data_IF_794244575475
#
_entry.id   IF_794244575475
#
_cell.length_a   1.000
_cell.length_b   1.000
_cell.length_c   1.000
_cell.angle_alpha   90.00
_cell.angle_beta   90.00
_cell.angle_gamma   90.00
#
_symmetry.space_group_name_H-M   'P 1'
#
loop_
_entity.id
_entity.type
_entity.pdbx_description
1 polymer ?
#
# COMPACT_ATOMS: atom_id res chain seq x y z
N UNK A 1 -1.53 8.89 -8.58
CA UNK A 1 -2.00 7.88 -7.35
C UNK A 1 -0.58 7.17 -6.52
N UNK A 2 -0.32 7.09 -5.09
CA UNK A 2 0.26 6.58 -4.75
C UNK A 2 -0.10 5.96 -3.62
N UNK A 3 -0.26 4.21 -4.36
CA UNK A 3 -1.10 3.32 -3.50
C UNK A 3 0.18 2.51 -2.41
N UNK A 4 0.18 2.43 -1.26
CA UNK A 4 0.96 1.26 -0.47
C UNK A 4 -0.21 0.12 -0.34
N UNK A 5 0.83 -1.03 -0.10
CA UNK A 5 -0.63 -1.91 0.04
C UNK A 5 0.07 -2.74 0.74
N UNK A 6 -0.06 -3.97 1.31
CA UNK A 6 0.28 -5.12 2.21
C UNK A 6 0.12 -6.43 1.39
N UNK A 7 1.31 -6.82 0.92
CA UNK A 7 1.67 -7.98 0.25
C UNK A 7 1.74 -9.78 1.15
N UNK A 8 0.84 -9.87 2.52
CA UNK A 8 0.18 -10.66 3.13
C UNK A 8 -0.99 -10.68 3.06
N UNK A 9 -1.66 -9.62 3.75
CA UNK A 9 -3.04 -9.56 4.31
C UNK A 9 -3.63 -9.01 3.19
N UNK A 10 -3.14 -8.40 1.87
CA UNK A 10 -3.42 -7.27 1.19
C UNK A 10 -4.14 -5.97 1.45
N UNK A 11 -4.03 -5.72 2.52
CA UNK A 11 -4.63 -4.40 3.21
C UNK A 11 -4.50 -3.32 2.28
N UNK A 12 -4.86 -2.33 1.45
CA UNK A 12 -4.28 -1.35 1.30
C UNK A 12 -4.49 -0.34 2.49
N UNK A 13 -2.94 -0.24 2.55
CA UNK A 13 -2.30 0.64 3.94
C UNK A 13 -2.25 2.57 3.09
N UNK A 14 -2.65 2.73 2.34
CA UNK A 14 -2.70 3.94 2.25
C UNK A 14 -3.18 4.10 0.31
N UNK A 15 -4.47 4.86 -0.06
CA UNK A 15 -4.59 5.66 -1.05
C UNK A 15 -4.68 6.85 -1.51
N UNK A 16 -3.48 7.38 -1.89
CA UNK A 16 -3.35 9.17 -1.92
C UNK A 16 -3.64 9.56 -3.56
N UNK A 17 -4.26 10.34 -3.59
CA UNK A 17 -4.41 10.72 -4.79
C UNK A 17 -3.56 12.69 -4.59
N UNK A 18 -3.22 12.95 -5.71
CA UNK A 18 -2.56 14.25 -5.62
C UNK A 18 -2.21 14.32 -6.87
N UNK A 19 -2.16 16.11 -7.37
CA UNK A 19 -1.60 15.97 -8.44
C UNK A 19 -0.15 15.72 -9.33
N UNK A 20 0.82 15.96 -8.10
CA UNK A 20 2.10 15.55 -8.06
C UNK A 20 2.37 14.75 -6.72
N UNK A 21 3.24 13.88 -6.91
CA UNK A 21 3.43 12.49 -5.80
C UNK A 21 4.83 12.76 -5.66
N UNK A 22 5.63 13.76 -5.19
CA UNK A 22 6.62 14.23 -4.80
C UNK A 22 7.51 13.73 -3.76
N UNK A 23 8.46 13.00 -3.73
CA UNK A 23 9.58 12.50 -2.73
C UNK A 23 9.17 12.95 -1.13
N UNK A 24 9.24 13.65 -1.14
CA UNK A 24 9.04 14.28 0.08
C UNK A 24 7.78 13.95 0.86
N UNK A 25 6.91 14.12 -0.09
CA UNK A 25 5.30 13.55 0.28
C UNK A 25 5.23 11.83 0.75
N UNK A 26 5.93 11.22 -0.15
CA UNK A 26 6.11 9.82 0.04
C UNK A 26 6.57 9.43 1.07
N UNK A 27 7.91 10.49 1.13
CA UNK A 27 8.54 9.68 3.12
C UNK A 27 7.78 9.95 4.00
N UNK A 28 6.74 11.11 3.88
CA UNK A 28 6.01 11.33 4.47
C UNK A 28 4.83 10.40 4.95
N UNK A 29 4.18 9.75 4.18
CA UNK A 29 3.49 8.62 4.13
C UNK A 29 3.77 7.92 4.79
N UNK A 30 5.39 6.89 4.56
CA UNK A 30 5.50 6.18 4.98
C UNK A 30 6.19 5.72 6.43
N UNK A 31 6.56 7.29 6.91
CA UNK A 31 6.59 7.34 8.08
C UNK A 31 5.46 7.66 8.98
N UNK A 32 4.11 8.22 8.33
CA UNK A 32 2.98 7.76 9.12
C UNK A 32 2.91 6.22 8.95
N UNK A 33 2.95 5.85 8.21
CA UNK A 33 2.58 3.83 8.39
C UNK A 33 3.66 3.32 9.22
N UNK A 34 5.24 3.78 9.55
CA UNK A 34 6.25 3.21 10.28
C UNK A 34 6.02 3.81 11.78
N UNK A 35 5.21 4.51 12.18
CA UNK A 35 4.44 5.36 13.58
C UNK A 35 3.50 3.92 13.88
N UNK A 36 2.72 4.29 12.97
CA UNK A 36 1.27 3.04 12.98
C UNK A 36 1.45 1.56 12.96
N UNK A 37 2.35 1.25 12.46
CA UNK A 37 2.93 -0.34 12.82
C UNK A 37 4.69 -0.90 12.74
N UNK A 38 4.40 -1.60 13.67
CA UNK A 38 5.36 -2.27 14.12
C UNK A 38 6.48 -3.23 12.78
N UNK A 39 7.87 -3.11 12.93
CA UNK A 39 8.10 -4.01 12.16
C UNK A 39 7.88 -4.42 10.27
N UNK A 40 7.95 -3.48 9.47
CA UNK A 40 7.88 -3.17 8.44
C UNK A 40 9.05 -3.26 7.27
N UNK A 41 8.66 -4.25 6.45
CA UNK A 41 9.64 -4.55 5.41
C UNK A 41 9.18 -3.63 4.03
N UNK A 42 9.83 -3.10 3.16
CA UNK A 42 9.42 -2.43 2.16
C UNK A 42 10.12 -2.61 0.98
N UNK A 43 8.65 -2.84 -0.30
CA UNK A 43 9.67 -3.43 -1.59
C UNK A 43 8.88 -2.14 -2.42
N UNK A 44 10.15 -1.77 -2.99
CA UNK A 44 9.89 -0.97 -4.33
C UNK A 44 10.08 -1.40 -5.60
N UNK A 45 9.21 -1.30 -6.78
CA UNK A 45 9.41 -1.37 -8.14
C UNK A 45 10.72 -0.76 -8.20
N UNK A 46 11.38 -1.64 -9.20
CA UNK A 46 12.42 -1.11 -9.75
C UNK A 46 12.60 -0.23 -10.85
N UNK A 47 13.24 1.27 -10.42
CA UNK A 47 13.81 1.97 -11.47
C UNK A 47 12.43 2.83 -11.37
N UNK A 48 11.68 2.94 -10.37
CA UNK A 48 10.70 4.95 -9.34
C UNK A 48 11.93 5.40 -9.19
N UNK A 49 11.68 6.64 -9.08
CA UNK A 49 11.94 8.11 -8.58
C UNK A 49 11.87 7.49 -7.10
N UNK A 50 11.06 6.44 -6.93
CA UNK A 50 11.38 6.49 -5.24
C UNK A 50 12.17 5.67 -4.33
N UNK A 51 13.24 5.87 -5.67
CA UNK A 51 14.69 4.97 -5.00
C UNK A 51 15.73 5.99 -4.60
N UNK A 52 15.21 7.02 -4.29
CA UNK A 52 16.38 8.64 -3.96
C UNK A 52 16.58 8.54 -2.47
N UNK A 53 17.47 9.60 -2.26
CA UNK A 53 18.16 9.44 -1.28
C UNK A 53 17.42 10.10 0.29
N UNK A 54 16.06 10.93 -0.11
CA UNK A 54 15.23 11.26 1.08
C UNK A 54 14.76 10.20 1.67
N UNK A 55 13.79 9.06 0.69
CA UNK A 55 13.58 8.24 1.23
C UNK A 55 14.53 7.13 1.90
N UNK A 56 15.77 6.88 0.87
CA UNK A 56 16.44 6.05 1.65
C UNK A 56 17.06 6.55 3.30
N UNK A 57 17.41 8.09 3.88
CA UNK A 57 17.51 8.26 4.38
C UNK A 57 16.75 8.31 6.01
N UNK A 58 15.28 7.98 5.25
CA UNK A 58 14.04 7.61 6.18
C UNK A 58 13.94 6.43 6.93
N UNK A 59 14.46 5.31 6.43
CA UNK A 59 14.10 3.52 6.69
C UNK A 59 15.68 3.97 7.12
N UNK A 60 17.03 4.37 7.45
CA UNK A 60 17.89 4.22 8.40
C UNK A 60 17.72 4.80 9.29
N UNK A 61 17.11 5.98 9.33
CA UNK A 61 16.29 6.46 10.95
C UNK A 61 15.07 5.58 11.57
N UNK A 62 14.44 4.39 11.20
CA UNK A 62 13.57 4.01 11.44
C UNK A 62 13.84 2.26 11.43
N UNK A 63 15.34 2.31 11.12
CA UNK A 63 15.63 0.16 11.16
C UNK A 63 14.31 -0.33 10.06
N UNK A 64 14.09 0.25 9.45
CA UNK A 64 12.94 -0.64 8.11
C UNK A 64 13.98 -1.39 6.98
N UNK A 65 14.32 -2.35 6.88
CA UNK A 65 14.79 -3.30 5.82
C UNK A 65 13.78 -2.96 4.83
N UNK A 66 15.04 -3.07 3.59
CA UNK A 66 14.27 -2.53 2.36
C UNK A 66 14.59 -4.06 1.73
N UNK A 67 13.50 -4.03 0.45
CA UNK A 67 14.12 -5.10 -0.71
C UNK A 67 13.41 -4.42 -1.90
N UNK A 68 14.79 -4.59 -2.69
CA UNK A 68 14.36 -4.34 -4.37
C UNK A 68 13.49 -5.63 -5.18
N UNK A 69 12.70 -5.46 -5.81
CA UNK A 69 11.84 -6.65 -6.76
C UNK A 69 12.98 -7.03 -7.48
N UNK A 70 14.01 -7.78 -7.63
CA UNK A 70 14.79 -8.14 -8.15
C UNK A 70 14.23 -8.31 -9.29
N UNK A 71 15.23 -7.90 -10.80
CA UNK A 71 14.84 -7.85 -12.05
C UNK A 71 14.45 -8.94 -12.76
N UNK A 72 13.55 -9.50 -13.14
CA UNK A 72 12.39 -10.70 -13.51
C UNK A 72 12.34 -11.40 -12.64
N UNK A 73 11.79 -10.68 -11.41
CA UNK A 73 10.68 -11.40 -10.58
C UNK A 73 9.00 -10.12 -10.35
N UNK A 74 8.84 -10.11 -11.93
CA UNK A 74 7.50 -9.61 -11.90
C UNK A 74 6.27 -10.00 -11.04
N UNK A 75 6.64 -10.90 -11.03
CA UNK A 75 5.66 -11.57 -9.94
C UNK A 75 5.32 -10.66 -8.41
N UNK A 76 6.37 -10.63 -7.94
CA UNK A 76 6.43 -10.12 -6.79
C UNK A 76 5.70 -8.54 -6.77
N UNK A 77 5.83 -8.06 -7.55
CA UNK A 77 4.38 -6.95 -7.90
C UNK A 77 2.77 -7.07 -8.50
N UNK A 78 2.53 -8.47 -8.41
CA UNK A 78 1.34 -8.69 -9.21
C UNK A 78 0.19 -8.60 -8.25
N UNK A 79 0.81 -8.67 -7.30
CA UNK A 79 -0.82 -8.39 -6.26
C UNK A 79 -1.20 -6.39 -6.04
N UNK A 80 -0.01 -5.39 -6.21
CA UNK A 80 -0.06 -4.12 -6.61
C UNK A 80 -0.92 -3.78 -7.61
N UNK A 81 -0.15 -4.59 -8.45
CA UNK A 81 -0.89 -4.36 -10.23
C UNK A 81 -2.25 -4.69 -10.07
N UNK A 82 -2.29 -5.93 -9.15
CA UNK A 82 -3.74 -6.09 -9.86
C UNK A 82 -4.89 -5.59 -8.73
N UNK A 83 -4.76 -4.33 -7.75
CA UNK A 83 -5.37 -3.78 -6.74
C UNK A 83 -5.55 -2.58 -7.99
N UNK A 84 -4.15 -1.96 -8.42
CA UNK A 84 -4.31 -0.52 -9.29
C UNK A 84 -5.23 -0.75 -9.98
N UNK A 85 -5.42 -2.19 -10.77
CA UNK A 85 -6.32 -2.32 -12.44
C UNK A 85 -7.75 -2.48 -11.71
N UNK A 86 -8.00 -2.71 -10.17
CA UNK A 86 -9.40 -3.00 -9.67
C UNK A 86 -9.42 -1.62 -9.32
N UNK A 87 -8.91 -0.53 -8.64
CA UNK A 87 -9.04 0.44 -8.47
C UNK A 87 -9.60 1.58 -9.59
N UNK A 88 -8.55 0.99 -10.58
CA UNK A 88 -8.79 1.92 -12.29
C UNK A 88 -10.28 1.62 -12.31
N UNK A 89 -10.64 0.32 -12.84
CA UNK A 89 -11.74 -0.23 -13.35
C UNK A 89 -12.95 0.13 -12.53
N UNK A 90 -13.06 0.33 -11.35
CA UNK A 90 -14.12 0.12 -10.68
C UNK A 90 -14.37 1.73 -10.06
N UNK A 91 -13.28 2.78 -9.94
CA UNK A 91 -13.76 3.66 -9.35
C UNK A 91 -13.23 4.61 -10.10
N UNK A 92 -11.77 4.86 -10.20
CA UNK A 92 -11.09 5.84 -11.37
C UNK A 92 -11.36 6.34 -12.94
N UNK A 93 -11.89 5.78 -13.70
CA UNK A 93 -12.41 5.31 -15.03
C UNK A 93 -14.13 5.43 -14.64
N UNK A 94 -14.73 5.08 -13.60
CA UNK A 94 -16.40 5.25 -13.52
C UNK A 94 -16.88 6.28 -12.93
N UNK A 95 -16.12 7.30 -12.37
CA UNK A 95 -16.20 8.40 -11.40
C UNK A 95 -15.82 10.13 -12.16
N UNK A 96 -16.35 10.52 -12.31
CA UNK A 96 -16.46 11.85 -12.81
C UNK A 96 -15.72 12.75 -11.26
N UNK A 97 -14.35 13.59 -11.30
CA UNK A 97 -13.92 13.92 -9.70
C UNK A 97 -14.52 15.53 -10.13
N UNK A 98 -14.48 16.17 -9.12
CA UNK A 98 -15.08 17.30 -9.32
C UNK A 98 -13.81 18.53 -8.75
N UNK A 99 -13.03 17.77 -8.38
CA UNK A 99 -11.45 18.75 -7.07
C UNK A 99 -10.98 17.22 -6.89
N UNK A 100 -9.89 17.81 -5.94
CA UNK A 100 -9.04 16.81 -5.35
C UNK A 100 -9.27 16.48 -4.17
N UNK A 101 -10.08 17.40 -3.20
CA UNK A 101 -10.80 16.70 -2.27
C UNK A 101 -11.99 15.74 -2.68
N UNK A 102 -13.12 15.76 -3.74
CA UNK A 102 -13.73 14.56 -3.48
C UNK A 102 -12.66 13.53 -4.34
N UNK A 103 -11.59 13.47 -4.88
CA UNK A 103 -10.58 12.70 -5.37
C UNK A 103 -10.59 11.55 -4.05
N UNK A 104 -9.69 12.60 -2.95
CA UNK A 104 -9.18 12.50 -1.84
C UNK A 104 -10.99 11.26 -0.62
N UNK A 105 -11.74 11.96 -0.62
CA UNK A 105 -13.40 11.33 -0.49
C UNK A 105 -13.75 10.18 -1.21
N UNK A 106 -13.63 10.00 -1.83
CA UNK A 106 -14.27 8.52 -2.66
C UNK A 106 -13.40 7.65 -2.82
N UNK A 107 -11.23 8.28 -2.57
CA UNK A 107 -10.35 7.05 -2.61
C UNK A 107 -10.72 6.56 -1.26
N UNK A 108 -11.08 7.38 -0.17
CA UNK A 108 -10.87 6.77 1.09
C UNK A 108 -11.84 5.62 1.46
N UNK A 109 -12.61 6.28 0.50
CA UNK A 109 -14.19 5.16 0.91
C UNK A 109 -14.01 3.80 -0.01
N UNK A 110 -13.36 4.09 -1.27
CA UNK A 110 -13.34 2.86 -1.52
C UNK A 110 -12.09 1.92 -0.80
N UNK A 111 -10.82 2.77 -0.52
CA UNK A 111 -10.03 1.80 0.14
C UNK A 111 -10.30 1.19 1.24
N UNK A 112 -11.61 2.16 1.83
CA UNK A 112 -12.32 1.72 3.01
C UNK A 112 -13.13 0.29 2.79
N UNK A 113 -13.92 0.85 1.87
CA UNK A 113 -14.84 -0.84 1.30
C UNK A 113 -14.20 -2.11 0.90
N UNK A 114 -12.23 -1.75 0.30
CA UNK A 114 -11.81 -2.67 -0.40
C UNK A 114 -10.94 -3.75 0.95
N UNK A 115 -11.07 -2.33 1.62
CA UNK A 115 -10.29 -3.72 3.24
C UNK A 115 -11.49 -4.29 4.47
N UNK A 116 -12.44 -3.45 4.42
CA UNK A 116 -13.64 -4.22 5.37
C UNK A 116 -14.42 -5.18 4.66
N UNK A 117 -15.11 -5.20 3.79
CA UNK A 117 -16.10 -5.74 3.14
C UNK A 117 -15.66 -6.34 1.78
N UNK A 118 -14.72 -6.14 1.06
CA UNK A 118 -14.69 -7.39 0.37
C UNK A 118 -13.65 -8.58 0.19
N UNK A 119 -14.42 -9.84 -0.21
CA UNK A 119 -13.43 -10.71 0.10
C UNK A 119 -12.74 -11.38 -1.19
N UNK A 120 -11.41 -11.86 -0.93
CA UNK A 120 -10.46 -12.11 -2.20
C UNK A 120 -10.16 -13.53 -1.47
N UNK A 121 -10.20 -14.47 -3.02
CA UNK A 121 -9.72 -15.66 -3.47
C UNK A 121 -8.55 -15.99 -2.66
N UNK A 122 -7.60 -15.17 -2.52
CA UNK A 122 -6.32 -15.47 -2.73
C UNK A 122 -6.11 -15.51 -0.60
N UNK A 123 -7.07 -14.62 -0.13
CA UNK A 123 -7.52 -15.20 1.23
C UNK A 123 -8.10 -15.90 1.76
N UNK A 124 -8.84 -16.91 1.01
CA UNK A 124 -9.73 -17.98 1.62
C UNK A 124 -11.06 -17.31 1.77
N UNK A 125 -11.09 -16.09 0.60
CA UNK A 125 -12.47 -15.49 0.55
C UNK A 125 -12.75 -14.49 1.61
N UNK A 126 -11.48 -14.24 2.71
CA UNK A 126 -11.48 -13.10 4.07
C UNK A 126 -11.21 -11.95 3.12
N UNK A 127 -11.53 -11.01 3.76
CA UNK A 127 -11.28 -9.28 3.66
C UNK A 127 -10.10 -9.30 4.29
N UNK A 128 -9.62 -8.30 3.63
CA UNK A 128 -8.43 -7.44 4.27
C UNK A 128 -7.96 -7.40 5.40
N UNK A 129 -9.35 -6.81 5.87
CA UNK A 129 -9.14 -6.57 7.52
C UNK A 129 -8.96 -7.56 8.50
N UNK A 130 -9.66 -8.78 7.78
CA UNK A 130 -9.86 -9.99 9.14
C UNK A 130 -8.86 -10.93 8.70
N UNK A 131 -8.06 -10.95 7.55
CA UNK A 131 -7.36 -11.66 7.38
C UNK A 131 -5.25 -10.76 7.91
N UNK A 132 -5.69 -9.71 8.33
CA UNK A 132 -4.35 -8.92 8.90
C UNK A 132 -4.97 -9.01 10.68
N UNK A 133 -5.97 -9.28 11.07
CA UNK A 133 -6.25 -9.50 12.25
C UNK A 133 -6.15 -11.16 12.60
N UNK A 134 -6.60 -11.91 11.77
CA UNK A 134 -5.91 -13.26 12.20
C UNK A 134 -4.36 -13.55 12.00
N UNK A 135 -3.87 -13.28 10.79
CA UNK A 135 -2.58 -13.08 11.03
C UNK A 135 -1.89 -12.26 12.15
N UNK A 136 -2.23 -11.52 12.50
CA UNK A 136 -1.38 -10.69 14.23
C UNK A 136 -1.36 -11.52 14.95
N UNK A 137 -2.80 -12.64 15.20
CA UNK A 137 -3.31 -13.69 16.06
C UNK A 137 -2.32 -14.93 16.14
N UNK A 138 -2.07 -15.32 14.64
CA UNK A 138 -1.54 -15.96 14.72
C UNK A 138 0.03 -16.12 14.40
N UNK A 139 0.49 -14.91 13.63
CA UNK A 139 2.02 -14.86 14.28
C UNK A 139 2.57 -15.28 15.39
N UNK A 140 3.76 -15.87 15.73
CA UNK A 140 4.63 -15.83 16.64
C UNK A 140 4.92 -14.59 17.57
N UNK A 141 4.91 -15.02 18.61
CA UNK A 141 5.17 -13.96 19.53
C UNK A 141 6.82 -13.69 19.19
N UNK A 142 7.01 -12.35 18.56
CA UNK A 142 8.51 -12.44 18.39
C UNK A 142 9.10 -11.80 16.99
N UNK A 143 8.36 -11.76 16.09
CA UNK A 143 8.59 -11.07 14.72
C UNK A 143 7.11 -10.19 14.16
N UNK A 144 7.42 -8.84 15.05
CA UNK A 144 6.84 -7.68 14.93
C UNK A 144 7.77 -6.56 15.65
#
# INVERSE_FOLDING_TARGET
MLNIVDDVTRECLAAIPDTSILRRRVARELTTLILCAANLEWSFPTGTELTSNAILARSKDHEVERHYIAPGKEMQNGYVESSNGCMRDELLNESLFFGLDHARSAIAEWADDYNQFRPHASLGYQTPTNDAEITAVTAPFGLL
#
